data_IF_230995841407
#
_entry.id   IF_230995841407
#
_cell.length_a   1.000
_cell.length_b   1.000
_cell.length_c   1.000
_cell.angle_alpha   90.00
_cell.angle_beta   90.00
_cell.angle_gamma   90.00
#
_symmetry.space_group_name_H-M   'P 1'
#
loop_
_entity.id
_entity.type
_entity.pdbx_description
1 polymer ?
#
# COMPACT_ATOMS: atom_id res chain seq x y z
N UNK A 1 -19.37 -28.83 14.22
CA UNK A 1 -19.20 -27.27 14.37
C UNK A 1 -17.74 -27.02 13.10
N UNK A 2 -18.36 -26.73 12.16
CA UNK A 2 -17.39 -26.24 11.31
C UNK A 2 -16.35 -25.38 11.44
N UNK A 3 -15.17 -24.87 11.39
CA UNK A 3 -15.02 -23.86 12.38
C UNK A 3 -14.35 -22.46 10.83
N UNK A 4 -15.47 -22.87 9.74
CA UNK A 4 -14.94 -21.59 8.70
C UNK A 4 -16.29 -21.12 8.32
N UNK A 5 -17.05 -21.85 8.73
CA UNK A 5 -18.55 -20.67 9.17
C UNK A 5 -18.37 -18.80 9.51
N UNK A 6 -17.31 -18.39 10.06
CA UNK A 6 -17.67 -17.52 10.26
C UNK A 6 -16.71 -16.36 9.70
N UNK A 7 -17.05 -15.04 8.74
CA UNK A 7 -16.90 -13.87 8.14
C UNK A 7 -17.22 -13.80 6.54
N UNK A 8 -18.88 -14.26 6.39
CA UNK A 8 -19.31 -13.59 5.04
C UNK A 8 -20.48 -12.83 5.66
N UNK A 9 -20.52 -11.87 6.14
CA UNK A 9 -21.24 -10.55 5.89
C UNK A 9 -21.02 -9.61 4.70
N UNK A 10 -21.33 -10.14 3.82
CA UNK A 10 -21.43 -9.48 2.42
C UNK A 10 -22.50 -8.23 2.64
N UNK A 11 -21.50 -6.67 3.29
CA UNK A 11 -22.37 -5.52 3.34
C UNK A 11 -22.48 -4.96 1.75
N UNK A 12 -23.62 -5.78 1.44
CA UNK A 12 -23.65 -4.64 0.01
C UNK A 12 -24.20 -3.65 0.25
N UNK A 13 -23.08 -2.80 -0.02
CA UNK A 13 -23.12 -0.86 0.16
C UNK A 13 -22.81 -0.70 -1.22
N UNK A 14 -23.87 -0.34 -1.71
CA UNK A 14 -23.37 0.23 -3.31
C UNK A 14 -24.68 1.36 -3.41
N UNK A 15 -23.70 2.12 -3.96
CA UNK A 15 -24.78 3.77 -5.18
C UNK A 15 -25.54 4.10 -3.86
N UNK A 16 -24.44 5.54 -3.41
CA UNK A 16 -25.33 6.85 -4.30
C UNK A 16 -26.10 7.28 -3.72
N UNK A 17 -26.08 7.87 -2.27
CA UNK A 17 -27.14 8.85 -2.00
C UNK A 17 -27.42 9.34 -0.26
N UNK A 18 -25.64 8.81 -0.07
CA UNK A 18 -25.61 8.89 1.75
C UNK A 18 -24.80 9.99 1.84
N UNK A 19 -24.37 10.68 1.17
CA UNK A 19 -23.37 12.06 1.92
C UNK A 19 -24.29 13.03 2.47
N UNK A 20 -25.79 13.26 2.45
CA UNK A 20 -26.95 14.30 2.93
C UNK A 20 -27.37 13.69 4.39
N UNK A 21 -26.47 12.80 5.08
CA UNK A 21 -26.94 11.85 6.22
C UNK A 21 -25.78 12.01 7.25
N UNK A 22 -24.55 12.79 6.62
CA UNK A 22 -23.47 12.64 7.45
C UNK A 22 -23.06 11.05 7.54
N UNK A 23 -23.43 10.35 7.01
CA UNK A 23 -22.70 8.82 7.39
C UNK A 23 -21.21 9.06 6.90
N UNK A 24 -20.58 7.97 7.09
CA UNK A 24 -19.24 7.22 7.03
C UNK A 24 -19.64 6.48 5.69
N UNK A 25 -19.19 6.52 3.95
CA UNK A 25 -19.09 5.70 3.36
C UNK A 25 -17.93 4.76 3.51
N UNK A 26 -17.75 3.37 2.68
CA UNK A 26 -17.08 2.42 2.50
C UNK A 26 -16.54 2.27 1.09
N UNK A 27 -15.72 2.27 0.64
CA UNK A 27 -15.38 2.07 -0.69
C UNK A 27 -15.73 0.98 -1.61
N UNK A 28 -15.94 1.06 -2.56
CA UNK A 28 -16.35 -0.48 -3.47
C UNK A 28 -15.29 -1.45 -3.81
N UNK A 29 -14.22 -1.41 -2.45
CA UNK A 29 -12.59 -2.34 -2.98
C UNK A 29 -13.30 -3.32 -2.19
N UNK A 30 -12.37 -4.33 -2.87
CA UNK A 30 -12.43 -5.43 -1.47
C UNK A 30 -12.02 -5.53 -0.58
N UNK A 31 -12.35 -6.39 0.69
CA UNK A 31 -11.79 -6.31 1.85
C UNK A 31 -10.54 -6.65 2.08
N UNK A 32 -9.80 -7.40 1.20
CA UNK A 32 -9.05 -7.84 0.57
C UNK A 32 -7.41 -6.75 0.84
N UNK A 33 -8.42 -5.87 0.02
CA UNK A 33 -7.25 -4.73 -0.11
C UNK A 33 -6.62 -3.97 0.84
N UNK A 34 -7.80 -2.84 1.99
CA UNK A 34 -7.45 -2.86 2.92
C UNK A 34 -6.47 -3.46 4.14
N UNK A 35 -6.84 -4.88 4.25
CA UNK A 35 -6.20 -6.06 4.76
C UNK A 35 -4.74 -6.27 4.44
N UNK A 36 -4.75 -5.99 3.52
CA UNK A 36 -3.62 -5.71 2.77
C UNK A 36 -2.81 -5.01 2.99
N UNK A 37 -3.17 -3.64 3.24
CA UNK A 37 -2.12 -2.80 3.45
C UNK A 37 -1.86 -2.57 4.77
N UNK A 38 -3.05 -2.97 5.96
CA UNK A 38 -2.40 -3.18 7.38
C UNK A 38 -1.60 -3.96 8.07
N UNK A 39 -1.71 -5.20 7.25
CA UNK A 39 -0.83 -6.57 7.26
C UNK A 39 -0.01 -7.30 6.35
N UNK A 40 0.73 -6.41 5.74
CA UNK A 40 1.55 -6.55 4.81
C UNK A 40 2.60 -7.07 5.88
N UNK A 41 3.38 -6.68 6.37
CA UNK A 41 4.59 -7.66 6.73
C UNK A 41 4.10 -9.04 7.44
N UNK A 42 2.86 -8.81 8.35
CA UNK A 42 2.51 -10.69 8.24
C UNK A 42 2.08 -11.45 7.46
N UNK A 43 1.47 -10.46 6.40
CA UNK A 43 1.26 -11.65 5.04
C UNK A 43 2.63 -12.01 4.28
N UNK A 44 3.39 -10.98 4.33
CA UNK A 44 4.94 -11.21 4.00
C UNK A 44 5.84 -12.55 4.53
N UNK A 45 5.61 -12.31 6.03
CA UNK A 45 6.37 -13.22 6.50
C UNK A 45 5.34 -14.56 6.20
N UNK A 46 4.01 -14.89 6.29
CA UNK A 46 3.33 -16.00 5.82
C UNK A 46 3.89 -16.53 4.49
N UNK A 47 3.69 -15.65 3.04
CA UNK A 47 4.09 -16.16 2.30
C UNK A 47 5.54 -16.39 1.86
N UNK A 48 6.73 -16.11 2.91
CA UNK A 48 7.91 -16.26 2.59
C UNK A 48 8.00 -18.31 2.32
N UNK A 49 8.67 -18.62 1.35
CA UNK A 49 8.81 -20.01 0.71
C UNK A 49 9.24 -20.91 1.83
N UNK A 50 8.90 -21.98 2.49
CA UNK A 50 9.37 -22.31 3.30
C UNK A 50 10.49 -23.49 3.16
N UNK A 51 10.73 -23.55 2.03
CA UNK A 51 12.62 -23.91 1.64
C UNK A 51 13.04 -22.63 1.08
N UNK A 52 14.18 -21.99 1.49
CA UNK A 52 14.82 -20.92 0.80
C UNK A 52 15.84 -21.49 -0.14
N UNK A 53 15.19 -20.73 -1.62
CA UNK A 53 15.58 -20.89 -3.11
C UNK A 53 17.00 -21.65 -2.71
N UNK A 54 17.82 -22.70 -3.27
CA UNK A 54 18.98 -22.98 -3.15
C UNK A 54 19.69 -21.78 -3.73
N UNK A 55 20.25 -21.11 -2.91
CA UNK A 55 21.50 -20.10 -3.39
C UNK A 55 22.57 -20.57 -4.40
N UNK A 56 22.55 -20.24 -5.62
CA UNK A 56 23.75 -20.73 -6.43
C UNK A 56 24.81 -20.21 -6.12
N UNK A 57 25.88 -20.92 -6.05
CA UNK A 57 27.37 -20.81 -5.28
C UNK A 57 27.82 -19.77 -5.68
N UNK A 58 27.78 -19.61 -7.52
CA UNK A 58 28.15 -18.62 -8.28
C UNK A 58 27.37 -17.92 -9.15
N UNK A 59 26.36 -16.66 -8.02
CA UNK A 59 25.86 -15.71 -8.63
C UNK A 59 26.49 -14.54 -9.29
N UNK A 60 25.80 -13.78 -10.52
CA UNK A 60 26.27 -12.79 -10.85
C UNK A 60 26.03 -11.98 -9.40
N UNK A 61 27.11 -10.99 -8.98
CA UNK A 61 26.39 -9.80 -8.45
C UNK A 61 25.37 -8.62 -9.33
N UNK A 62 25.45 -8.96 -11.17
CA UNK A 62 24.78 -7.90 -11.28
C UNK A 62 23.57 -8.96 -12.09
N UNK A 63 22.65 -8.61 -12.32
CA UNK A 63 21.52 -9.72 -12.86
C UNK A 63 21.89 -8.97 -14.47
N UNK A 64 22.22 -9.76 -15.67
CA UNK A 64 22.22 -9.63 -17.00
C UNK A 64 21.01 -8.18 -17.48
N UNK A 65 21.62 -7.44 -18.10
CA UNK A 65 20.64 -6.60 -18.83
C UNK A 65 21.01 -6.23 -20.33
N UNK A 66 19.83 -5.95 -20.65
CA UNK A 66 19.67 -5.69 -22.09
C UNK A 66 20.28 -4.24 -22.59
N UNK A 67 21.35 -4.09 -23.35
CA UNK A 67 21.43 -2.86 -23.51
C UNK A 67 20.48 -2.14 -24.50
N UNK A 68 19.78 -1.28 -23.80
CA UNK A 68 18.46 -0.54 -25.01
C UNK A 68 19.05 0.99 -24.75
N UNK A 69 19.07 1.45 -25.71
CA UNK A 69 18.50 3.45 -25.68
C UNK A 69 17.66 3.87 -24.48
N UNK A 70 16.92 3.09 -24.01
CA UNK A 70 16.51 3.73 -22.50
C UNK A 70 16.55 3.74 -21.37
N UNK A 71 16.81 4.73 -20.69
CA UNK A 71 16.96 5.18 -19.30
C UNK A 71 17.08 4.21 -18.40
N UNK A 72 16.54 3.04 -18.76
CA UNK A 72 15.90 1.66 -17.72
C UNK A 72 16.73 0.75 -17.89
N UNK A 73 17.21 -0.35 -17.27
CA UNK A 73 17.33 -1.49 -17.08
C UNK A 73 16.51 -2.43 -17.39
N UNK A 74 16.38 -3.42 -18.81
CA UNK A 74 15.50 -3.99 -18.31
C UNK A 74 16.19 -5.84 -18.46
N UNK A 75 16.01 -6.46 -17.53
CA UNK A 75 16.47 -7.32 -17.12
C UNK A 75 16.42 -8.69 -18.49
N UNK A 76 17.52 -9.56 -18.22
CA UNK A 76 17.43 -10.16 -19.55
C UNK A 76 17.35 -12.01 -18.72
N UNK A 77 16.20 -12.36 -18.30
CA UNK A 77 15.88 -13.58 -17.70
C UNK A 77 16.47 -14.83 -18.66
N UNK A 78 17.04 -14.77 -19.93
CA UNK A 78 17.00 -15.72 -20.37
C UNK A 78 18.96 -15.80 -21.20
N UNK A 79 19.54 -14.85 -20.33
CA UNK A 79 21.36 -14.32 -21.01
C UNK A 79 22.00 -15.26 -19.74
N UNK A 80 22.71 -16.30 -20.82
CA UNK A 80 23.76 -17.05 -20.56
C UNK A 80 25.02 -16.79 -20.23
N UNK A 81 25.19 -16.40 -19.04
CA UNK A 81 26.29 -15.37 -18.17
C UNK A 81 27.95 -16.56 -18.78
N UNK A 82 28.57 -16.07 -19.39
CA UNK A 82 29.56 -16.92 -19.72
C UNK A 82 30.51 -17.63 -18.36
N UNK A 83 30.58 -18.76 -18.41
CA UNK A 83 31.22 -19.54 -16.67
C UNK A 83 30.21 -19.62 -15.49
N UNK A 84 29.02 -19.77 -16.23
CA UNK A 84 27.84 -20.15 -15.28
C UNK A 84 27.01 -21.01 -15.73
N UNK A 85 27.65 -22.22 -15.00
CA UNK A 85 27.03 -23.96 -15.40
C UNK A 85 25.49 -23.69 -15.04
N UNK A 86 24.30 -23.45 -15.93
CA UNK A 86 23.38 -24.09 -14.70
C UNK A 86 22.94 -25.60 -14.32
N UNK A 87 23.53 -25.58 -13.53
CA UNK A 87 23.58 -26.93 -12.82
C UNK A 87 21.99 -27.42 -12.30
N UNK A 88 20.83 -27.51 -13.10
CA UNK A 88 19.99 -27.61 -12.57
C UNK A 88 19.05 -28.12 -13.81
N UNK A 89 19.14 -28.72 -15.04
CA UNK A 89 17.52 -29.15 -15.56
C UNK A 89 17.36 -30.36 -14.94
N UNK A 90 16.40 -29.65 -13.98
CA UNK A 90 14.93 -30.65 -13.68
C UNK A 90 14.09 -29.90 -14.30
N UNK A 91 13.47 -30.45 -15.46
CA UNK A 91 11.62 -29.85 -16.14
C UNK A 91 10.66 -30.04 -15.29
N UNK A 92 10.66 -29.53 -14.11
CA UNK A 92 9.54 -29.48 -13.89
C UNK A 92 9.54 -28.40 -12.81
N UNK A 93 9.32 -27.04 -13.24
CA UNK A 93 8.78 -25.55 -12.59
C UNK A 93 8.06 -24.57 -13.92
N UNK A 94 7.32 -24.80 -14.86
CA UNK A 94 7.01 -23.92 -15.62
C UNK A 94 6.33 -22.64 -15.37
N UNK A 95 5.89 -22.37 -13.92
CA UNK A 95 5.22 -21.13 -13.79
C UNK A 95 5.93 -20.27 -12.77
N UNK A 96 7.00 -20.13 -12.81
CA UNK A 96 7.56 -19.13 -12.14
C UNK A 96 8.06 -18.08 -12.97
N UNK A 97 7.00 -17.45 -13.74
CA UNK A 97 7.12 -15.91 -14.55
C UNK A 97 8.02 -15.06 -13.62
N UNK A 98 8.80 -14.53 -13.61
CA UNK A 98 9.78 -13.76 -12.71
C UNK A 98 9.46 -12.51 -13.33
N UNK A 99 8.03 -12.12 -12.25
CA UNK A 99 7.68 -10.58 -12.31
C UNK A 99 8.60 -9.61 -11.43
N UNK A 100 9.49 -9.65 -12.13
CA UNK A 100 10.88 -8.67 -11.57
C UNK A 100 9.86 -7.49 -12.28
N UNK A 101 9.35 -6.60 -11.23
CA UNK A 101 8.95 -5.52 -11.30
C UNK A 101 10.02 -4.98 -12.36
N UNK A 102 9.20 -4.74 -13.37
CA UNK A 102 10.05 -3.24 -14.27
C UNK A 102 10.08 -2.35 -13.72
N UNK A 103 11.07 -1.68 -13.97
CA UNK A 103 11.67 -0.47 -12.87
C UNK A 103 10.23 0.72 -12.99
N UNK A 104 9.95 0.49 -11.50
CA UNK A 104 8.67 1.65 -11.53
C UNK A 104 9.88 2.62 -11.39
N UNK A 105 9.26 3.82 -11.47
CA UNK A 105 10.15 5.02 -12.04
C UNK A 105 10.74 5.38 -10.23
N UNK A 106 11.81 5.02 -9.87
CA UNK A 106 12.66 5.90 -9.02
C UNK A 106 12.87 7.74 -9.25
N UNK A 107 11.96 7.90 -9.86
CA UNK A 107 12.08 9.55 -10.09
C UNK A 107 11.88 10.21 -8.58
N UNK A 108 12.61 11.36 -8.37
CA UNK A 108 12.48 11.75 -6.93
C UNK A 108 11.14 11.92 -6.37
N UNK A 109 9.89 12.56 -7.17
CA UNK A 109 8.68 12.28 -6.65
C UNK A 109 7.72 11.28 -7.97
N UNK A 110 7.35 10.05 -6.75
CA UNK A 110 6.42 9.23 -7.25
C UNK A 110 4.95 9.58 -8.05
N UNK A 111 4.07 9.22 -8.62
CA UNK A 111 2.74 9.54 -9.34
C UNK A 111 2.03 9.93 -7.83
N UNK A 112 2.21 9.17 -6.80
CA UNK A 112 1.33 9.67 -5.68
C UNK A 112 1.60 10.68 -5.38
N UNK A 113 2.61 11.00 -4.95
CA UNK A 113 3.14 11.92 -3.84
C UNK A 113 2.87 13.19 -4.76
N UNK A 114 3.02 13.41 -6.48
CA UNK A 114 2.42 14.24 -7.10
C UNK A 114 1.06 14.64 -7.21
N UNK A 115 -0.19 13.42 -6.95
CA UNK A 115 -0.87 13.52 -6.57
C UNK A 115 -1.34 14.07 -5.84
N UNK A 116 -0.63 14.52 -4.01
CA UNK A 116 -0.70 14.61 -2.99
C UNK A 116 -0.72 16.04 -3.32
N UNK A 117 0.38 16.28 -3.74
CA UNK A 117 0.55 18.09 -3.87
C UNK A 117 -0.16 18.69 -4.77
N UNK A 118 -1.41 18.29 -5.71
CA UNK A 118 -2.25 18.40 -6.82
C UNK A 118 -3.56 18.71 -6.23
N UNK A 119 -4.16 17.58 -5.98
CA UNK A 119 -5.65 17.35 -5.83
C UNK A 119 -6.10 16.32 -4.75
N UNK A 120 -6.62 15.97 -3.45
CA UNK A 120 -6.94 14.86 -2.66
C UNK A 120 -7.65 14.06 -3.30
N UNK A 121 -8.69 14.50 -4.21
CA UNK A 121 -9.54 13.73 -5.31
C UNK A 121 -8.86 12.92 -6.47
N UNK A 122 -7.55 13.31 -6.74
CA UNK A 122 -6.77 12.18 -7.73
C UNK A 122 -5.89 11.77 -7.04
N UNK A 123 -5.58 12.29 -5.76
CA UNK A 123 -4.63 11.20 -5.09
C UNK A 123 -5.42 10.42 -4.50
N UNK A 124 -6.51 10.33 -3.70
CA UNK A 124 -7.69 9.05 -3.62
C UNK A 124 -7.65 8.19 -4.54
N UNK A 125 -8.19 8.74 -6.04
CA UNK A 125 -8.66 7.34 -7.44
C UNK A 125 -6.96 6.44 -7.46
N UNK A 126 -5.76 7.66 -7.35
CA UNK A 126 -4.62 7.10 -7.67
C UNK A 126 -4.20 5.65 -7.10
N UNK A 127 -4.44 6.22 -5.45
CA UNK A 127 -4.15 5.56 -4.26
C UNK A 127 -4.80 3.60 -4.45
N UNK A 128 -6.51 4.20 -4.97
CA UNK A 128 -7.32 3.12 -5.08
C UNK A 128 -6.84 1.98 -6.44
N UNK A 129 -5.81 2.69 -7.07
CA UNK A 129 -5.51 1.93 -8.53
C UNK A 129 -3.93 1.44 -8.24
N UNK A 130 -3.36 1.33 -7.40
CA UNK A 130 -2.35 1.50 -6.65
C UNK A 130 -2.46 -0.31 -6.15
N UNK A 131 -1.30 -1.09 -5.56
CA UNK A 131 -1.40 -2.56 -5.44
C UNK A 131 -1.24 -2.28 -3.78
N UNK A 132 -2.26 -2.89 -2.85
CA UNK A 132 -1.06 -2.73 -1.64
C UNK A 132 0.16 -2.79 -1.20
N UNK A 133 0.56 -3.58 -1.90
CA UNK A 133 2.12 -3.13 -1.60
C UNK A 133 2.97 -2.00 -2.22
N UNK A 134 2.75 -1.62 -3.48
CA UNK A 134 2.98 -0.50 -4.06
C UNK A 134 2.83 1.00 -2.93
N UNK A 135 1.74 0.90 -2.58
CA UNK A 135 1.36 1.81 -1.01
C UNK A 135 2.39 1.68 -0.35
N UNK A 136 2.76 0.64 0.62
CA UNK A 136 3.31 0.49 1.24
C UNK A 136 4.69 0.82 1.30
N UNK A 137 5.43 0.49 -0.12
CA UNK A 137 6.53 0.81 -0.45
C UNK A 137 6.80 2.34 -0.56
N UNK A 138 5.68 3.10 -0.79
CA UNK A 138 5.77 4.67 -1.52
C UNK A 138 5.83 5.40 0.00
N UNK A 139 5.01 4.66 0.96
CA UNK A 139 4.88 5.70 2.38
C UNK A 139 6.40 5.57 3.01
N UNK A 140 6.63 4.04 2.71
CA UNK A 140 7.61 3.52 3.82
C UNK A 140 9.14 4.77 3.07
N UNK A 141 9.01 5.67 1.53
CA UNK A 141 10.07 5.68 0.88
C UNK A 141 9.83 7.53 1.08
N UNK A 142 8.72 7.93 2.12
CA UNK A 142 8.48 9.31 2.44
C UNK A 142 9.01 10.17 2.90
N UNK A 143 9.42 11.24 2.99
CA UNK A 143 10.56 12.22 2.97
C UNK A 143 9.56 13.08 4.31
N UNK A 144 10.15 14.07 4.65
CA UNK A 144 9.61 14.88 6.11
C UNK A 144 8.40 15.76 5.38
N UNK A 145 8.59 15.97 3.93
CA UNK A 145 7.38 17.04 3.26
C UNK A 145 6.19 15.93 2.77
N UNK A 146 6.31 15.28 2.17
CA UNK A 146 5.51 13.85 1.76
C UNK A 146 4.70 13.23 2.61
N UNK A 147 5.49 13.32 3.69
CA UNK A 147 4.75 12.64 5.29
C UNK A 147 4.00 14.17 5.69
N UNK A 148 4.41 15.43 5.81
CA UNK A 148 2.78 16.59 6.14
C UNK A 148 1.88 16.53 5.16
N UNK A 149 2.19 16.20 3.86
CA UNK A 149 1.26 16.48 2.77
C UNK A 149 0.47 15.33 2.76
N UNK A 150 1.08 14.08 3.28
CA UNK A 150 0.01 12.52 3.91
C UNK A 150 -0.98 12.84 4.44
N UNK A 151 -0.59 13.07 5.94
CA UNK A 151 -1.08 13.37 7.03
C UNK A 151 -2.60 14.66 6.85
N UNK A 152 -2.04 15.68 6.25
CA UNK A 152 -3.28 16.46 5.40
C UNK A 152 -4.32 16.19 4.58
N UNK A 153 -3.48 15.16 4.15
CA UNK A 153 -4.55 14.89 2.89
C UNK A 153 -5.58 13.49 3.87
N UNK A 154 -5.14 12.89 4.69
CA UNK A 154 -5.78 11.69 5.36
C UNK A 154 -6.54 12.54 5.95
N UNK A 155 -6.48 13.87 6.89
CA UNK A 155 -7.24 15.03 7.26
C UNK A 155 -8.46 15.65 7.06
N UNK A 156 -8.20 15.27 5.69
CA UNK A 156 -8.85 15.89 4.60
C UNK A 156 -10.24 14.86 4.37
N UNK A 157 -9.84 13.70 3.95
CA UNK A 157 -10.12 12.64 3.60
C UNK A 157 -11.37 12.03 4.93
N UNK A 158 -10.57 12.35 5.80
CA UNK A 158 -11.67 11.43 7.12
C UNK A 158 -12.91 12.65 7.09
N UNK A 159 -12.69 13.48 7.16
CA UNK A 159 -13.55 15.14 7.25
C UNK A 159 -14.63 15.22 6.08
N UNK A 160 -14.49 14.61 4.27
CA UNK A 160 -15.02 14.28 3.81
C UNK A 160 -16.02 12.72 3.62
N UNK A 161 -15.72 12.47 5.11
CA UNK A 161 -16.12 10.81 5.62
C UNK A 161 -16.30 9.61 4.48
N UNK A 162 -15.34 9.52 3.23
CA UNK A 162 -15.65 8.82 2.31
C UNK A 162 -14.69 7.94 2.15
N UNK A 163 -14.85 6.52 1.73
CA UNK A 163 -13.63 5.68 1.76
C UNK A 163 -12.94 5.51 2.62
N UNK A 164 -13.86 5.54 4.19
CA UNK A 164 -13.50 5.70 5.07
C UNK A 164 -12.62 4.68 5.54
N UNK A 165 -12.33 3.34 5.38
CA UNK A 165 -11.68 2.16 5.63
C UNK A 165 -10.32 2.36 4.90
N UNK A 166 -10.20 2.69 3.87
CA UNK A 166 -8.91 2.69 3.39
C UNK A 166 -8.49 4.11 3.76
N UNK A 167 -8.84 4.91 4.06
CA UNK A 167 -8.19 6.13 4.97
C UNK A 167 -7.27 5.68 6.45
N UNK A 168 -8.81 4.89 7.79
CA UNK A 168 -8.30 4.62 8.33
C UNK A 168 -6.69 3.58 8.34
N UNK A 169 -7.07 2.79 6.84
CA UNK A 169 -5.57 1.43 6.15
C UNK A 169 -4.51 2.73 6.37
N UNK A 170 -4.49 3.43 5.24
CA UNK A 170 -3.31 4.16 5.39
C UNK A 170 -2.84 5.29 6.60
N UNK A 171 -3.87 5.77 7.52
CA UNK A 171 -3.07 5.83 8.44
C UNK A 171 -2.74 5.28 9.50
N UNK A 172 -3.12 4.37 9.53
CA UNK A 172 -2.43 2.71 10.31
C UNK A 172 -0.94 2.60 9.83
N UNK A 173 -0.74 2.48 8.72
CA UNK A 173 0.62 2.27 8.23
C UNK A 173 1.19 3.74 8.05
N UNK A 174 1.19 4.64 8.02
CA UNK A 174 1.55 5.80 8.45
C UNK A 174 2.07 5.72 9.69
N UNK A 175 1.65 5.90 10.75
CA UNK A 175 1.85 5.71 11.93
C UNK A 175 2.95 4.67 12.10
N UNK A 176 2.65 3.74 11.79
CA UNK A 176 3.33 2.08 12.35
C UNK A 176 5.15 2.47 11.48
N UNK A 177 5.09 2.93 10.20
CA UNK A 177 6.33 3.53 10.02
C UNK A 177 6.82 4.58 10.44
N UNK A 178 6.23 5.47 10.28
CA UNK A 178 6.67 6.85 10.82
C UNK A 178 6.42 7.89 11.92
N UNK A 179 6.06 6.98 12.83
CA UNK A 179 5.62 7.41 14.51
C UNK A 179 7.18 8.07 15.15
N UNK A 180 8.06 7.88 14.79
CA UNK A 180 9.19 8.64 15.47
C UNK A 180 9.40 9.64 14.76
N UNK A 181 9.49 9.72 13.96
CA UNK A 181 9.86 11.05 13.39
C UNK A 181 8.74 12.05 13.61
N UNK A 182 7.19 11.76 13.19
CA UNK A 182 6.43 12.66 13.86
C UNK A 182 6.24 12.98 15.06
N UNK A 183 6.74 12.15 16.04
CA UNK A 183 6.93 12.58 17.16
C UNK A 183 8.03 13.60 17.37
N UNK A 184 9.26 13.04 16.31
CA UNK A 184 10.39 14.82 16.77
C UNK A 184 10.06 15.67 16.10
N UNK A 185 9.32 16.09 15.31
CA UNK A 185 8.93 17.14 14.56
C UNK A 185 7.63 17.65 15.13
N UNK A 186 7.82 19.10 15.24
CA UNK A 186 6.55 19.66 15.72
C UNK A 186 5.30 20.03 14.69
N UNK A 187 5.81 20.43 13.69
CA UNK A 187 4.76 20.62 12.43
C UNK A 187 4.14 19.34 11.84
N UNK A 188 4.88 18.04 12.26
CA UNK A 188 4.45 16.70 11.65
C UNK A 188 3.74 16.51 12.94
N UNK A 189 3.59 16.32 14.20
CA UNK A 189 2.62 16.17 15.54
C UNK A 189 1.69 17.20 14.97
N UNK A 190 1.88 18.21 14.91
CA UNK A 190 0.77 19.60 14.89
C UNK A 190 -0.80 18.99 13.63
N UNK A 191 0.13 18.74 12.77
CA UNK A 191 -0.91 17.83 11.68
C UNK A 191 -1.33 16.32 12.26
N UNK A 192 -0.71 15.72 12.51
CA UNK A 192 -1.44 14.79 13.39
C UNK A 192 -1.90 14.83 14.34
N UNK A 193 -1.71 15.73 14.95
CA UNK A 193 -3.13 16.14 16.68
C UNK A 193 -4.64 16.67 15.54
N UNK A 194 -4.37 17.32 14.64
CA UNK A 194 -5.16 17.80 13.67
C UNK A 194 -5.95 16.25 13.13
N UNK A 195 -5.23 15.70 12.46
CA UNK A 195 -5.94 14.36 11.78
C UNK A 195 -6.35 13.68 13.05
N UNK A 196 -6.04 13.67 14.62
CA UNK A 196 -6.35 12.82 15.71
C UNK A 196 -7.89 13.34 16.20
N UNK A 197 -8.19 14.80 16.19
CA UNK A 197 -9.51 15.65 16.15
C UNK A 197 -10.03 15.19 15.59
N UNK A 198 -9.95 15.07 14.30
CA UNK A 198 -10.76 15.07 12.93
C UNK A 198 -11.30 13.09 12.99
N UNK A 199 -10.74 12.49 13.23
CA UNK A 199 -10.62 10.97 13.98
C UNK A 199 -11.88 10.79 15.08
N UNK A 200 -11.63 11.33 16.15
CA UNK A 200 -12.21 11.75 17.04
C UNK A 200 -13.48 12.05 17.03
N UNK A 201 -13.97 13.23 16.39
CA UNK A 201 -15.23 13.69 16.15
C UNK A 201 -15.80 13.07 14.66
N UNK A 202 -15.37 12.46 13.76
CA UNK A 202 -15.95 11.40 13.01
C UNK A 202 -16.45 10.16 13.67
N UNK A 203 -15.75 9.61 14.97
CA UNK A 203 -16.08 8.29 15.47
C UNK A 203 -17.07 8.50 16.26
N UNK A 204 -17.26 9.80 16.96
CA UNK A 204 -18.50 10.08 17.86
C UNK A 204 -19.42 10.52 17.14
N UNK A 205 -19.70 10.53 15.93
CA UNK A 205 -20.81 10.75 15.12
C UNK A 205 -21.05 9.45 14.64
N UNK A 206 -20.22 8.22 14.49
CA UNK A 206 -20.46 6.72 14.74
C UNK A 206 -21.33 6.13 15.02
N UNK A 207 -20.72 6.46 16.72
CA UNK A 207 -20.83 5.82 17.48
C UNK A 207 -22.30 6.09 18.53
N UNK A 208 -22.37 7.73 17.80
CA UNK A 208 -24.19 8.22 18.27
C UNK A 208 -25.21 7.67 17.27
N UNK A 209 -24.54 7.27 15.86
CA UNK A 209 -25.85 6.57 15.38
C UNK A 209 -25.34 5.23 15.03
N UNK A 210 -24.72 4.71 15.30
CA UNK A 210 -24.80 3.40 15.99
C UNK A 210 -25.55 2.60 17.06
N UNK A 211 -25.36 3.82 18.12
CA UNK A 211 -26.15 3.85 18.92
C UNK A 211 -27.94 3.79 18.80
N UNK A 212 -28.09 4.33 17.88
CA UNK A 212 -29.96 4.54 17.37
C UNK A 212 -30.55 3.66 16.72
N UNK A 213 -29.87 2.51 16.19
CA UNK A 213 -30.41 1.70 15.69
C UNK A 213 -30.41 0.13 16.23
#
# INVERSE_FOLDING_TARGET
ADPEDVLDVHMDVSLGGNASMGLVTLSSLPRSFWHGLMYQDEIKARNKPKEAPKKPEHAPFFLPTVSGLHSQPVFDAEAKIPGWDDGGSDEEDEEGSSRIMKGQELGMHTKFLKALESDDGEAMTHLKSMSPGQIYTEIYAFDHKALLLALTFCTNQIKKKTDFEVTQALVNVILKVHMSEILESEDLSRAASEMRKALADTWVTVEERLERV
#
